data_IF_722648511451
#
_entry.id   IF_722648511451
#
_cell.length_a   1.000
_cell.length_b   1.000
_cell.length_c   1.000
_cell.angle_alpha   90.00
_cell.angle_beta   90.00
_cell.angle_gamma   90.00
#
_symmetry.space_group_name_H-M   'P 1'
#
loop_
_entity.id
_entity.type
_entity.pdbx_description
1 polymer ?
#
# COMPACT_ATOMS: atom_id res chain seq x y z
N UNK A 1 55.01 -12.66 -65.73
CA UNK A 1 52.92 -11.56 -66.09
C UNK A 1 52.11 -12.51 -64.70
N UNK A 2 51.80 -11.49 -64.45
CA UNK A 2 50.43 -11.27 -63.54
C UNK A 2 50.26 -12.32 -62.82
N UNK A 3 50.50 -11.63 -61.58
CA UNK A 3 49.84 -12.26 -59.77
C UNK A 3 49.03 -13.19 -59.57
N UNK A 4 48.18 -14.26 -59.20
CA UNK A 4 47.19 -14.62 -58.56
C UNK A 4 46.76 -13.68 -57.27
N UNK A 5 45.94 -12.95 -56.98
CA UNK A 5 45.58 -12.60 -56.26
C UNK A 5 44.28 -13.70 -55.57
N UNK A 6 44.57 -14.35 -54.34
CA UNK A 6 43.52 -14.45 -53.49
C UNK A 6 42.83 -13.66 -52.41
N UNK A 7 41.27 -13.73 -52.68
CA UNK A 7 40.59 -12.61 -52.62
C UNK A 7 39.89 -13.25 -50.78
N UNK A 8 40.48 -13.08 -49.67
CA UNK A 8 39.67 -13.70 -48.43
C UNK A 8 38.84 -12.70 -48.08
N UNK A 9 37.50 -13.13 -48.61
CA UNK A 9 36.39 -12.93 -47.09
C UNK A 9 36.80 -12.86 -46.18
N UNK A 10 36.84 -12.09 -45.32
CA UNK A 10 36.94 -11.78 -43.62
C UNK A 10 35.14 -11.49 -43.53
N UNK A 11 34.68 -12.62 -43.34
CA UNK A 11 33.12 -12.57 -42.64
C UNK A 11 33.45 -12.24 -41.07
N UNK A 12 32.77 -10.66 -41.07
CA UNK A 12 32.96 -10.04 -39.74
C UNK A 12 31.70 -10.53 -39.32
N UNK A 13 31.30 -11.57 -37.95
CA UNK A 13 30.23 -11.59 -37.18
C UNK A 13 30.45 -10.62 -36.29
N UNK A 14 29.29 -9.32 -36.84
CA UNK A 14 28.77 -8.62 -35.75
C UNK A 14 27.57 -9.28 -34.71
N UNK A 15 28.36 -10.03 -33.43
CA UNK A 15 28.08 -10.22 -32.04
C UNK A 15 27.08 -8.92 -31.83
N UNK A 16 25.68 -8.53 -32.12
CA UNK A 16 25.33 -7.57 -31.43
C UNK A 16 24.84 -7.61 -30.43
N UNK A 17 25.09 -7.16 -28.87
CA UNK A 17 25.18 -7.42 -27.82
C UNK A 17 23.93 -6.96 -27.77
N UNK A 18 22.72 -7.46 -27.74
CA UNK A 18 21.72 -7.20 -26.60
C UNK A 18 21.64 -7.10 -25.42
N UNK A 19 22.15 -5.96 -25.19
CA UNK A 19 22.22 -5.75 -23.62
C UNK A 19 20.59 -5.19 -23.04
N UNK A 20 20.26 -5.95 -22.22
CA UNK A 20 19.39 -6.67 -21.30
C UNK A 20 18.95 -5.64 -21.43
N UNK A 21 18.10 -4.43 -21.86
CA UNK A 21 17.88 -3.06 -20.76
C UNK A 21 16.54 -3.90 -20.10
N UNK A 22 17.25 -3.86 -18.68
CA UNK A 22 16.15 -4.12 -17.96
C UNK A 22 15.20 -2.57 -17.63
N UNK A 23 13.70 -3.14 -18.12
CA UNK A 23 13.19 -2.07 -18.06
C UNK A 23 12.66 -2.07 -16.97
N UNK A 24 13.49 -1.10 -16.44
CA UNK A 24 12.96 -0.66 -15.22
C UNK A 24 11.08 0.10 -14.80
N UNK A 25 10.38 -0.78 -13.94
CA UNK A 25 9.03 -0.16 -13.81
C UNK A 25 8.99 0.99 -13.62
N UNK A 26 8.21 1.59 -14.64
CA UNK A 26 8.00 3.14 -14.24
C UNK A 26 6.87 3.33 -12.56
N UNK A 27 7.56 4.19 -11.97
CA UNK A 27 6.92 4.36 -10.59
C UNK A 27 5.81 5.41 -11.17
N UNK A 28 4.34 5.48 -10.70
CA UNK A 28 3.28 6.24 -10.87
C UNK A 28 3.03 6.62 -9.40
N UNK A 29 3.19 8.23 -9.23
CA UNK A 29 2.32 9.02 -8.65
C UNK A 29 0.84 8.78 -8.21
N UNK A 30 0.52 7.89 -7.52
CA UNK A 30 -0.61 8.13 -6.84
C UNK A 30 -1.33 9.23 -6.51
N UNK A 31 -0.32 9.96 -5.56
CA UNK A 31 -0.67 11.46 -5.28
C UNK A 31 0.28 12.24 -6.43
N UNK A 32 -0.35 13.35 -6.78
CA UNK A 32 0.17 14.46 -7.87
C UNK A 32 0.67 15.45 -7.27
N UNK A 33 0.53 15.99 -5.72
CA UNK A 33 0.65 17.11 -5.16
C UNK A 33 -0.16 18.26 -5.39
N UNK A 34 -1.15 17.89 -6.09
CA UNK A 34 -2.01 19.32 -6.53
C UNK A 34 -3.53 19.02 -6.21
N UNK A 35 -4.01 17.98 -6.52
CA UNK A 35 -5.78 17.85 -6.33
C UNK A 35 -5.65 16.09 -6.38
N UNK A 36 -6.96 15.69 -6.05
CA UNK A 36 -7.35 14.31 -5.95
C UNK A 36 -7.45 13.26 -7.62
N UNK A 37 -6.90 14.11 -8.25
CA UNK A 37 -7.16 13.21 -9.99
C UNK A 37 -6.31 11.50 -9.83
N UNK A 38 -7.86 11.26 -10.40
CA UNK A 38 -7.37 9.54 -10.07
C UNK A 38 -8.13 9.26 -8.60
N UNK A 39 -8.79 9.93 -7.59
CA UNK A 39 -9.13 9.20 -6.76
C UNK A 39 -10.65 9.58 -6.46
N UNK A 40 -11.37 8.55 -5.71
CA UNK A 40 -12.97 8.92 -5.19
C UNK A 40 -13.30 8.94 -3.69
N UNK A 41 -13.62 9.39 -3.15
CA UNK A 41 -13.84 10.16 -2.04
C UNK A 41 -15.31 9.33 -1.28
N UNK A 42 -15.54 7.94 -0.46
CA UNK A 42 -16.30 7.65 -0.37
C UNK A 42 -16.50 7.73 1.65
N UNK A 43 -17.51 8.94 1.97
CA UNK A 43 -17.69 9.23 3.40
C UNK A 43 -19.17 9.07 3.47
N UNK A 44 -19.34 7.79 4.38
CA UNK A 44 -20.93 7.62 4.82
C UNK A 44 -21.69 8.86 5.11
N UNK A 45 -21.03 10.03 6.23
CA UNK A 45 -21.54 11.18 6.51
C UNK A 45 -21.89 12.28 5.19
N UNK A 46 -21.63 12.31 4.31
CA UNK A 46 -21.83 12.88 3.16
C UNK A 46 -23.29 12.35 2.14
N UNK A 47 -23.64 11.43 2.85
CA UNK A 47 -24.37 10.69 2.13
C UNK A 47 -25.87 11.48 2.70
N UNK A 48 -26.08 11.59 3.95
CA UNK A 48 -26.98 12.38 4.73
C UNK A 48 -26.68 13.70 4.45
N UNK A 49 -25.66 14.58 4.63
CA UNK A 49 -24.85 15.81 4.88
C UNK A 49 -24.26 15.61 3.67
N UNK A 50 -24.55 16.49 2.13
CA UNK A 50 -23.62 16.48 1.30
C UNK A 50 -22.20 17.97 2.09
N UNK A 51 -22.70 19.07 2.64
CA UNK A 51 -22.28 20.21 3.09
C UNK A 51 -21.38 19.63 4.19
N UNK A 52 -21.04 18.67 4.35
CA UNK A 52 -20.12 17.97 5.72
C UNK A 52 -19.17 18.67 5.14
N UNK A 53 -18.10 18.62 6.45
CA UNK A 53 -16.69 19.06 6.53
C UNK A 53 -16.00 17.85 5.87
N UNK A 54 -14.73 18.14 4.47
CA UNK A 54 -14.15 17.32 3.89
C UNK A 54 -13.10 16.55 4.59
N UNK A 55 -13.39 15.40 4.75
CA UNK A 55 -12.70 13.97 5.42
C UNK A 55 -10.97 13.87 4.74
N UNK A 56 -11.24 14.72 3.49
CA UNK A 56 -9.81 14.72 2.57
C UNK A 56 -9.93 15.89 1.56
N UNK A 57 -8.69 16.92 2.26
CA UNK A 57 -8.27 17.97 1.69
C UNK A 57 -6.51 17.85 0.76
N UNK A 58 -6.61 18.67 0.05
CA UNK A 58 -5.03 19.54 -0.50
C UNK A 58 -4.91 20.68 0.98
N UNK A 59 -3.22 20.74 1.08
CA UNK A 59 -2.75 21.43 1.86
C UNK A 59 -1.18 21.44 1.97
N UNK A 60 -0.51 22.84 1.45
CA UNK A 60 0.20 23.11 1.02
C UNK A 60 1.29 21.83 0.37
N UNK A 61 0.41 21.33 -1.08
CA UNK A 61 1.24 20.26 -1.88
C UNK A 61 0.89 19.07 -0.70
N UNK A 62 -0.04 18.62 -0.04
CA UNK A 62 0.01 17.52 0.91
C UNK A 62 -1.30 17.03 0.90
N UNK A 63 -1.38 15.73 0.72
CA UNK A 63 -2.97 14.96 0.94
C UNK A 63 -2.72 15.05 2.50
N UNK A 64 -4.05 15.33 3.06
CA UNK A 64 -4.50 15.72 4.20
C UNK A 64 -5.28 14.50 4.28
N UNK A 65 -5.92 13.77 5.30
CA UNK A 65 -6.43 12.93 5.96
C UNK A 65 -7.19 13.90 7.37
N UNK A 66 -8.62 14.52 7.23
CA UNK A 66 -9.03 15.08 8.04
C UNK A 66 -9.47 13.56 9.70
N UNK A 67 -9.30 12.98 9.63
CA UNK A 67 -10.01 11.64 10.05
C UNK A 67 -11.41 12.06 10.39
N UNK A 68 -12.00 13.03 10.57
CA UNK A 68 -13.49 13.32 10.62
C UNK A 68 -14.26 14.27 9.83
N UNK A 69 -15.03 13.49 9.24
CA UNK A 69 -16.02 12.52 9.11
C UNK A 69 -15.47 11.34 8.91
N UNK A 70 -15.40 10.12 9.39
CA UNK A 70 -14.93 8.97 8.90
C UNK A 70 -15.26 8.41 6.89
N UNK A 71 -14.15 7.79 6.92
CA UNK A 71 -14.76 7.44 5.68
C UNK A 71 -12.82 7.11 4.63
N UNK A 72 -12.89 7.10 3.50
CA UNK A 72 -11.64 6.48 2.73
C UNK A 72 -12.08 7.44 1.34
N UNK A 73 -10.40 7.91 1.01
CA UNK A 73 -9.96 8.31 -0.51
C UNK A 73 -9.62 6.96 -0.93
N UNK A 74 -10.19 6.56 -2.39
CA UNK A 74 -10.16 5.48 -3.20
C UNK A 74 -9.65 5.57 -4.13
N UNK A 75 -8.80 4.99 -5.03
CA UNK A 75 -8.10 5.18 -5.95
C UNK A 75 -9.43 4.55 -6.91
N UNK A 76 -9.02 5.14 -8.45
CA UNK A 76 -10.33 4.77 -9.75
C UNK A 76 -9.52 3.82 -10.00
N UNK A 77 -8.32 3.01 -9.88
CA UNK A 77 -7.62 2.34 -10.60
C UNK A 77 -7.73 1.34 -9.89
N UNK A 78 -7.79 -0.83 -10.39
CA UNK A 78 -7.18 -1.73 -9.60
C UNK A 78 -5.82 -1.88 -9.65
N UNK A 79 -5.05 -2.52 -8.98
CA UNK A 79 -3.81 -2.21 -9.40
C UNK A 79 -3.54 -4.18 -8.72
N UNK A 80 -2.17 -4.78 -9.18
CA UNK A 80 -1.73 -5.77 -8.41
C UNK A 80 -0.18 -5.87 -8.65
N UNK A 81 0.55 -6.93 -7.86
CA UNK A 81 2.17 -6.97 -8.52
C UNK A 81 2.33 -5.86 -8.39
N UNK A 82 2.37 -4.77 -7.21
CA UNK A 82 3.65 -3.81 -6.92
C UNK A 82 3.97 -3.60 -5.53
N UNK A 83 4.77 -2.44 -5.77
CA UNK A 83 5.60 -1.86 -4.58
C UNK A 83 4.80 -0.39 -4.36
N UNK A 84 3.97 -0.39 -2.79
CA UNK A 84 3.45 1.10 -2.55
C UNK A 84 4.40 1.53 -1.56
N UNK A 85 5.11 2.80 -2.03
CA UNK A 85 5.64 3.63 -1.14
C UNK A 85 4.67 4.90 -0.36
N UNK A 86 4.07 4.87 1.06
CA UNK A 86 3.82 6.12 1.82
C UNK A 86 4.48 6.78 2.47
N UNK A 87 4.30 7.91 2.25
CA UNK A 87 5.10 8.86 3.43
C UNK A 87 4.17 9.80 4.24
N UNK A 88 4.22 9.47 5.25
CA UNK A 88 3.06 10.02 6.44
C UNK A 88 3.98 10.55 7.39
N UNK A 89 2.76 11.51 8.31
CA UNK A 89 2.85 11.60 9.56
C UNK A 89 1.59 11.92 10.08
N UNK A 90 1.44 11.76 11.39
CA UNK A 90 0.66 12.42 12.25
C UNK A 90 0.93 14.20 12.93
N UNK A 91 0.59 14.87 12.29
CA UNK A 91 0.70 16.23 12.30
C UNK A 91 0.66 17.22 13.66
N UNK A 92 -0.17 16.87 13.82
CA UNK A 92 -0.78 16.95 15.65
C UNK A 92 -1.01 16.00 16.62
N UNK A 93 -2.14 15.43 16.81
CA UNK A 93 -2.23 14.29 17.68
C UNK A 93 -1.70 12.94 16.77
N UNK A 94 -1.52 11.77 17.93
CA UNK A 94 -1.18 10.83 17.81
C UNK A 94 -2.83 10.31 17.79
N UNK A 95 -3.05 8.51 16.32
CA UNK A 95 -4.38 8.49 16.89
C UNK A 95 -4.21 7.06 15.23
N UNK A 96 -5.38 7.27 14.64
CA UNK A 96 -5.82 6.16 13.46
C UNK A 96 -5.90 6.78 12.22
N UNK A 97 -5.45 5.94 11.07
CA UNK A 97 -5.28 5.89 9.84
C UNK A 97 -5.03 4.67 9.00
N UNK A 98 -4.98 4.70 7.78
CA UNK A 98 -4.54 3.21 7.35
C UNK A 98 -4.16 3.33 5.79
N UNK A 99 -3.81 2.13 5.28
CA UNK A 99 -3.49 1.98 4.21
C UNK A 99 -4.24 0.91 3.68
N UNK A 100 -5.27 1.19 2.86
CA UNK A 100 -6.17 -0.10 2.81
C UNK A 100 -5.69 -0.69 1.01
N UNK A 101 -5.35 -2.09 1.08
CA UNK A 101 -4.96 -2.42 -0.35
C UNK A 101 -5.37 -3.87 -0.39
N UNK A 102 -6.07 -4.00 -1.86
CA UNK A 102 -7.02 -5.01 -2.79
C UNK A 102 -8.48 -4.49 -1.98
N UNK A 103 -8.68 -3.62 -1.92
CA UNK A 103 -9.71 -2.84 -1.97
C UNK A 103 -10.81 -3.05 -3.20
N UNK A 104 -11.95 -3.39 -2.67
CA UNK A 104 -13.33 -3.72 -3.87
C UNK A 104 -14.65 -3.40 -3.36
N UNK A 105 -15.57 -3.81 -2.66
CA UNK A 105 -16.59 -3.61 -2.35
C UNK A 105 -16.61 -2.45 -1.27
N UNK A 106 -17.22 -1.46 -1.41
CA UNK A 106 -17.49 -0.26 -0.58
C UNK A 106 -18.15 -0.54 0.59
N UNK A 107 -18.19 0.01 1.39
CA UNK A 107 -18.88 -0.02 2.94
C UNK A 107 -19.23 -1.20 3.43
N UNK A 108 -18.26 -2.73 2.94
CA UNK A 108 -18.71 -3.98 3.53
C UNK A 108 -18.52 -4.61 4.68
N UNK A 109 -18.01 -3.61 5.76
CA UNK A 109 -18.05 -3.86 7.59
C UNK A 109 -18.55 -2.08 7.63
N UNK A 110 -18.83 -2.48 8.53
CA UNK A 110 -19.55 -1.61 9.44
C UNK A 110 -20.36 -0.42 8.91
N UNK A 111 -20.74 -0.67 7.05
CA UNK A 111 -21.10 0.49 6.85
C UNK A 111 -20.17 1.45 5.97
N UNK A 112 -18.89 1.15 6.33
CA UNK A 112 -17.72 2.43 6.00
C UNK A 112 -16.96 1.76 5.43
N UNK A 113 -16.09 0.71 6.18
CA UNK A 113 -15.20 0.06 5.31
C UNK A 113 -15.27 -0.97 3.91
N UNK A 114 -14.58 -0.83 2.87
CA UNK A 114 -14.64 -1.52 1.77
C UNK A 114 -13.94 -2.85 2.17
N UNK A 115 -14.03 -3.84 1.21
CA UNK A 115 -13.87 -5.27 1.75
C UNK A 115 -12.33 -5.09 1.00
N UNK A 116 -11.37 -5.30 1.69
CA UNK A 116 -9.83 -4.68 1.68
C UNK A 116 -9.22 -5.93 2.77
N UNK A 117 -7.87 -5.94 2.65
CA UNK A 117 -6.76 -6.04 3.49
C UNK A 117 -5.88 -4.61 3.76
N UNK A 118 -6.53 -4.22 5.36
CA UNK A 118 -5.35 -3.01 5.82
C UNK A 118 -4.34 -3.31 6.37
N UNK A 119 -3.44 -2.34 5.75
CA UNK A 119 -2.20 -2.30 6.52
C UNK A 119 -2.15 -0.78 7.39
N UNK A 120 -2.53 -1.11 8.91
CA UNK A 120 -2.65 -0.13 9.50
C UNK A 120 -1.28 1.11 9.76
N UNK A 121 -1.90 2.08 10.19
CA UNK A 121 -0.84 3.31 10.73
C UNK A 121 -1.17 4.02 11.91
N UNK A 122 -1.99 3.47 12.50
CA UNK A 122 -2.00 3.32 14.16
C UNK A 122 -0.94 3.87 14.66
N UNK A 123 -0.99 5.15 15.47
CA UNK A 123 0.34 5.49 16.49
C UNK A 123 0.91 4.05 16.98
N UNK A 124 1.99 3.50 17.03
CA UNK A 124 2.85 2.62 18.06
C UNK A 124 1.86 1.15 17.40
N UNK A 125 1.30 1.26 16.51
CA UNK A 125 0.83 0.07 15.86
C UNK A 125 0.60 -0.07 14.43
N UNK A 126 1.57 0.21 13.24
CA UNK A 126 2.39 0.69 12.35
C UNK A 126 2.42 -0.55 11.83
N UNK A 127 1.80 -0.90 10.49
CA UNK A 127 1.93 -2.22 10.17
C UNK A 127 1.39 -3.45 10.30
N UNK A 128 0.44 -3.25 11.10
CA UNK A 128 -0.72 -4.76 11.64
C UNK A 128 -1.09 -4.61 10.57
N UNK A 129 -2.15 -5.90 10.31
CA UNK A 129 -3.01 -6.12 9.40
C UNK A 129 -4.32 -6.32 10.35
N UNK A 130 -5.60 -5.90 9.38
CA UNK A 130 -6.78 -5.48 9.83
C UNK A 130 -7.44 -6.34 8.61
N UNK A 131 -8.17 -7.41 8.93
CA UNK A 131 -8.81 -8.31 7.86
C UNK A 131 -10.28 -7.53 7.48
N UNK A 132 -10.56 -7.46 6.44
CA UNK A 132 -11.97 -6.37 6.48
C UNK A 132 -12.63 -7.11 5.20
N UNK A 133 -13.32 -8.21 5.23
CA UNK A 133 -13.82 -9.06 4.29
C UNK A 133 -12.83 -10.02 3.77
N UNK A 134 -12.05 -9.81 3.74
CA UNK A 134 -10.82 -10.69 3.21
C UNK A 134 -9.70 -10.74 4.48
N UNK A 135 -9.08 -11.89 3.92
CA UNK A 135 -8.36 -12.68 5.22
C UNK A 135 -6.96 -13.08 4.69
N UNK A 136 -5.97 -13.07 5.70
CA UNK A 136 -4.25 -13.54 5.34
C UNK A 136 -4.24 -13.78 6.37
N UNK A 137 -2.67 -15.00 6.36
CA UNK A 137 -1.67 -15.53 7.36
C UNK A 137 -0.98 -15.21 7.45
N UNK A 138 -0.34 -14.77 8.22
CA UNK A 138 1.28 -14.79 8.83
C UNK A 138 1.81 -15.87 9.62
N UNK A 139 3.21 -15.96 9.68
CA UNK A 139 3.66 -16.79 10.82
C UNK A 139 3.15 -16.40 12.21
N UNK A 140 3.59 -17.21 13.01
CA UNK A 140 2.64 -17.54 14.34
C UNK A 140 1.28 -17.03 14.53
N UNK A 141 0.25 -17.70 13.80
CA UNK A 141 -0.78 -16.67 14.09
C UNK A 141 -1.46 -16.69 15.28
N UNK A 142 -1.45 -17.81 16.16
CA UNK A 142 -1.79 -17.99 17.64
C UNK A 142 -1.48 -16.53 18.39
N UNK A 143 -0.28 -16.57 18.42
CA UNK A 143 0.40 -15.17 19.27
C UNK A 143 -0.12 -14.32 18.40
N UNK A 144 -0.35 -14.04 17.27
CA UNK A 144 -0.08 -12.70 16.60
C UNK A 144 -1.76 -12.09 15.94
N UNK A 145 -3.01 -13.23 16.52
CA UNK A 145 -4.27 -13.02 16.48
C UNK A 145 -4.41 -13.41 17.19
N UNK A 146 -4.43 -14.64 18.25
CA UNK A 146 -5.11 -14.79 19.29
C UNK A 146 -5.69 -16.31 18.72
N UNK A 147 -6.95 -16.53 19.89
CA UNK A 147 -7.27 -18.27 19.52
C UNK A 147 -8.19 -18.25 18.36
N UNK A 148 -7.88 -19.30 17.83
CA UNK A 148 -8.17 -19.74 16.66
C UNK A 148 -9.81 -19.64 16.04
N UNK A 149 -10.65 -20.03 17.34
CA UNK A 149 -11.93 -20.21 17.17
C UNK A 149 -12.79 -18.72 17.35
N UNK A 150 -11.80 -17.78 17.51
CA UNK A 150 -12.61 -16.08 17.52
C UNK A 150 -12.04 -15.90 16.05
N UNK A 151 -10.95 -16.35 15.37
CA UNK A 151 -10.46 -15.58 14.14
C UNK A 151 -11.57 -15.23 13.51
N UNK A 152 -11.74 -14.10 12.18
CA UNK A 152 -12.60 -14.19 11.38
C UNK A 152 -12.49 -12.47 11.03
N UNK A 153 -13.37 -12.27 9.92
CA UNK A 153 -13.30 -10.90 8.61
C UNK A 153 -14.26 -10.19 8.78
N UNK A 154 -15.04 -10.52 9.81
CA UNK A 154 -16.49 -9.54 9.74
C UNK A 154 -16.96 -8.96 11.22
N UNK A 155 -17.54 -8.20 11.91
CA UNK A 155 -17.54 -7.44 13.57
C UNK A 155 -17.75 -9.02 14.30
N UNK A 156 -17.37 -8.83 15.46
CA UNK A 156 -17.42 -9.64 16.49
C UNK A 156 -16.00 -10.43 16.32
N UNK A 157 -15.30 -10.84 15.37
CA UNK A 157 -14.15 -11.72 15.64
C UNK A 157 -13.20 -10.95 15.36
N UNK A 158 -11.76 -11.84 15.90
CA UNK A 158 -11.00 -11.35 15.51
C UNK A 158 -9.66 -10.87 14.32
N UNK A 159 -10.00 -9.60 14.09
CA UNK A 159 -9.32 -9.56 12.73
C UNK A 159 -7.97 -8.70 12.55
N UNK A 160 -8.20 -8.25 13.90
CA UNK A 160 -6.22 -7.50 13.74
C UNK A 160 -5.29 -8.94 13.58
N UNK A 161 -4.12 -8.67 13.33
CA UNK A 161 -3.12 -9.93 13.48
C UNK A 161 -1.81 -8.40 13.56
N UNK A 162 -1.05 -8.45 14.53
CA UNK A 162 -0.18 -7.79 15.51
C UNK A 162 1.15 -7.78 14.82
N UNK A 163 1.90 -6.72 14.38
CA UNK A 163 3.06 -7.24 13.28
C UNK A 163 3.90 -7.36 14.03
N UNK A 164 5.67 -7.27 13.88
CA UNK A 164 6.94 -8.23 14.60
C UNK A 164 7.26 -7.07 15.52
N UNK A 165 6.99 -5.97 15.57
CA UNK A 165 7.78 -4.77 15.89
C UNK A 165 7.17 -3.77 17.25
N UNK A 166 7.89 -2.86 17.63
CA UNK A 166 6.98 -1.97 19.02
C UNK A 166 7.87 -0.69 18.59
N UNK A 167 8.39 -0.23 17.79
CA UNK A 167 9.11 1.31 17.90
C UNK A 167 9.81 1.37 16.66
N UNK A 168 9.26 0.41 15.45
CA UNK A 168 9.31 1.04 13.97
C UNK A 168 9.57 2.41 13.42
N UNK A 169 8.14 3.22 14.25
CA UNK A 169 7.67 4.53 13.64
C UNK A 169 8.89 5.88 14.31
N UNK A 170 9.16 6.56 13.70
CA UNK A 170 9.46 7.93 14.19
C UNK A 170 8.46 8.71 15.13
N UNK A 171 9.46 9.30 15.89
CA UNK A 171 8.55 10.34 16.97
C UNK A 171 7.52 10.96 16.11
N UNK A 172 6.40 11.18 17.29
CA UNK A 172 5.04 12.11 16.53
C UNK A 172 5.40 13.21 15.99
N UNK A 173 4.55 13.88 14.90
CA UNK A 173 5.38 15.07 14.17
C UNK A 173 6.26 14.52 13.50
N UNK A 174 6.79 13.29 12.75
CA UNK A 174 8.18 13.31 12.03
C UNK A 174 7.61 12.49 11.05
N UNK A 175 8.16 12.40 9.88
CA UNK A 175 7.89 11.26 8.66
C UNK A 175 8.12 10.38 8.57
N UNK A 176 6.79 9.07 8.69
CA UNK A 176 7.35 7.54 8.57
C UNK A 176 7.35 7.32 6.72
N UNK A 177 8.41 6.42 6.62
CA UNK A 177 7.95 6.14 5.50
C UNK A 177 7.69 4.35 5.70
N UNK A 178 6.30 3.84 4.86
CA UNK A 178 5.74 3.04 4.70
C UNK A 178 6.00 2.21 3.31
N UNK A 179 6.50 1.22 3.30
CA UNK A 179 6.35 0.12 2.08
C UNK A 179 5.26 -1.09 2.16
N UNK A 180 4.75 -1.26 1.35
CA UNK A 180 4.27 -2.19 0.88
C UNK A 180 4.30 -2.82 -0.01
N UNK A 181 4.75 -4.51 -0.12
CA UNK A 181 4.93 -4.82 -1.39
C UNK A 181 3.60 -5.87 -1.57
N UNK A 182 2.87 -5.80 -2.86
CA UNK A 182 1.59 -6.93 -2.60
C UNK A 182 2.36 -7.73 -4.03
N UNK A 183 2.24 -8.73 -3.90
CA UNK A 183 2.78 -9.95 -5.26
C UNK A 183 2.04 -11.02 -5.17
N UNK A 184 1.32 -11.52 -5.64
CA UNK A 184 0.36 -12.70 -5.73
C UNK A 184 -0.32 -12.51 -4.91
N UNK A 185 -0.40 -13.37 -4.10
CA UNK A 185 -1.33 -14.06 -2.86
C UNK A 185 -0.71 -13.37 -1.15
N UNK A 186 0.96 -12.72 -1.62
CA UNK A 186 1.78 -12.21 -0.51
C UNK A 186 1.70 -10.64 -0.50
N UNK A 187 2.09 -9.62 0.76
CA UNK A 187 2.30 -8.85 1.36
C UNK A 187 3.15 -9.02 2.21
N UNK A 188 4.09 -8.04 2.47
CA UNK A 188 5.14 -7.36 3.00
C UNK A 188 5.37 -6.41 3.37
N UNK A 189 5.38 -5.78 4.50
CA UNK A 189 5.13 -4.58 4.97
C UNK A 189 6.78 -3.97 5.47
N UNK A 190 7.39 -2.68 5.18
CA UNK A 190 8.50 -1.99 6.21
C UNK A 190 7.78 -0.85 6.49
N UNK A 191 8.29 -0.35 7.66
CA UNK A 191 8.26 0.91 8.36
C UNK A 191 9.59 1.26 8.52
N UNK A 192 10.12 2.41 8.03
CA UNK A 192 11.19 3.29 8.11
C UNK A 192 12.67 2.05 8.35
N UNK A 193 12.03 1.67 6.93
CA UNK A 193 13.25 -0.16 6.51
C UNK A 193 12.79 -1.31 7.38
N UNK A 194 12.62 -1.07 8.22
CA UNK A 194 12.63 -2.44 9.17
C UNK A 194 10.88 -3.18 8.88
N UNK A 195 11.34 -4.77 8.48
CA UNK A 195 10.10 -5.17 8.04
C UNK A 195 9.08 -5.62 9.58
N UNK A 196 8.17 -5.24 8.93
CA UNK A 196 7.38 -5.05 10.59
C UNK A 196 6.52 -6.29 9.89
N UNK A 197 6.11 -6.39 8.37
CA UNK A 197 5.11 -7.35 8.77
C UNK A 197 4.95 -8.61 7.59
N UNK A 198 4.73 -9.79 7.20
CA UNK A 198 4.96 -10.92 6.62
C UNK A 198 3.66 -11.46 5.97
N UNK A 199 2.68 -11.45 5.06
CA UNK A 199 1.65 -12.42 4.99
C UNK A 199 1.62 -13.09 3.69
N UNK A 200 0.54 -13.69 3.73
CA UNK A 200 0.34 -15.26 2.79
C UNK A 200 -0.67 -15.52 2.31
N UNK A 201 -1.15 -16.36 1.68
CA UNK A 201 -2.55 -16.85 1.48
C UNK A 201 -3.66 -15.70 1.46
N UNK A 202 -3.19 -14.35 1.11
CA UNK A 202 -4.80 -13.60 1.08
C UNK A 202 -5.56 -14.05 0.13
N UNK A 203 -6.42 -13.71 0.26
CA UNK A 203 -8.11 -14.01 -0.38
C UNK A 203 -8.06 -13.20 -1.52
N UNK A 204 -7.69 -11.72 -1.41
CA UNK A 204 -7.30 -11.21 -2.51
C UNK A 204 -5.90 -10.44 -2.89
N UNK A 205 -6.08 -10.86 -4.26
CA UNK A 205 -4.65 -10.49 -5.02
C UNK A 205 -4.48 -9.36 -5.60
N UNK A 206 -5.42 -8.18 -5.52
CA UNK A 206 -5.58 -7.35 -6.88
C UNK A 206 -6.66 -6.61 -6.52
N UNK A 207 -6.60 -5.20 -6.06
CA UNK A 207 -8.25 -4.19 -5.66
C UNK A 207 -7.53 -2.82 -6.10
N UNK A 208 -8.51 -1.81 -5.33
CA UNK A 208 -7.85 -0.61 -5.25
C UNK A 208 -6.88 -0.63 -4.04
N UNK A 209 -6.52 0.87 -4.35
CA UNK A 209 -5.74 1.81 -3.03
C UNK A 209 -6.82 2.46 -2.05
N UNK A 210 -6.70 2.17 -1.04
CA UNK A 210 -7.57 3.66 -0.01
C UNK A 210 -6.74 4.01 1.04
N UNK A 211 -7.01 5.30 1.45
CA UNK A 211 -6.51 6.03 2.64
C UNK A 211 -7.71 5.98 3.49
N UNK A 212 -7.22 5.93 4.44
CA UNK A 212 -8.36 6.02 5.50
C UNK A 212 -8.23 7.95 6.14
N UNK A 213 -9.68 8.19 6.45
CA UNK A 213 -9.84 9.33 7.60
C UNK A 213 -10.58 8.56 8.55
N UNK A 214 -9.77 8.21 9.89
CA UNK A 214 -10.21 7.64 11.57
C UNK A 214 -9.68 8.21 12.53
N UNK A 215 -10.04 9.82 12.80
CA UNK A 215 -10.05 10.14 14.35
C UNK A 215 -8.80 10.77 14.17
N UNK A 216 -7.95 10.90 14.20
CA UNK A 216 -6.79 11.86 13.68
C UNK A 216 -6.28 11.98 12.33
N UNK A 217 -5.68 13.74 12.19
CA UNK A 217 -5.17 14.14 11.14
C UNK A 217 -3.76 13.57 10.60
N UNK A 218 -3.94 13.47 9.66
CA UNK A 218 -2.61 12.29 8.83
C UNK A 218 -2.01 13.58 7.75
N UNK A 219 -0.67 13.64 7.72
CA UNK A 219 -0.28 14.12 5.69
C UNK A 219 0.46 13.20 5.12
N UNK A 220 0.57 13.15 3.97
CA UNK A 220 0.82 12.59 3.04
C UNK A 220 1.55 13.14 1.84
N UNK A 221 2.84 13.31 2.09
CA UNK A 221 3.77 13.70 0.57
C UNK A 221 4.02 13.36 -0.38
N UNK A 222 3.71 11.74 -0.36
CA UNK A 222 4.18 10.66 -1.41
C UNK A 222 3.00 9.14 -1.12
N UNK A 223 2.52 9.09 -2.03
CA UNK A 223 1.63 7.91 -2.30
C UNK A 223 2.51 7.31 -3.66
N UNK A 224 3.24 6.61 -4.19
CA UNK A 224 3.77 5.95 -5.19
C UNK A 224 3.57 4.47 -5.29
N UNK A 225 3.37 4.29 -6.45
CA UNK A 225 2.92 2.90 -7.25
C UNK A 225 4.74 2.93 -7.98
N UNK A 226 5.13 1.29 -7.67
CA UNK A 226 5.95 0.46 -9.27
C UNK A 226 5.28 -0.58 -9.23
N UNK A 227 5.27 -1.09 -10.42
CA UNK A 227 5.11 -2.44 -10.52
C UNK A 227 6.51 -3.14 -10.44
N UNK A 228 6.26 -4.12 -9.86
CA UNK A 228 7.01 -5.27 -9.62
C UNK A 228 6.67 -6.57 -9.52
N UNK A 229 7.93 -7.59 -10.36
CA UNK A 229 7.16 -9.01 -10.22
C UNK A 229 7.71 -9.93 -9.44
N UNK A 230 8.19 -9.25 -8.32
CA UNK A 230 8.51 -10.03 -7.37
C UNK A 230 9.02 -8.96 -6.03
N UNK A 231 8.52 -10.23 -4.52
CA UNK A 231 9.08 -9.66 -3.45
C UNK A 231 10.43 -8.93 -3.24
N UNK A 232 10.76 -7.97 -2.43
CA UNK A 232 12.01 -8.05 -2.13
C UNK A 232 12.58 -9.43 -1.09
N UNK A 233 13.83 -9.52 -0.87
CA UNK A 233 13.98 -10.99 -0.11
C UNK A 233 14.06 -10.07 0.97
N UNK A 234 13.90 -11.40 2.18
CA UNK A 234 13.88 -11.04 3.74
C UNK A 234 15.08 -11.64 4.19
N UNK A 235 16.48 -11.43 4.33
CA UNK A 235 17.40 -11.83 4.61
C UNK A 235 17.27 -12.12 6.10
#
# INVERSE_FOLDING_TARGET
MKNLLSLFVILTVVISCQSNRSNVAKTKKLFNGVDLSGWHVDVPAADINPDTTKSFIIRDSLLVSMGDPRGHLITDSVFQNYRLQVKYRFAGSPGNCGVLVHASTPRALYKMFPKSLEVQMQHKDAGDFWCIVEDIEVPNMLERRGPKEEWGIIEGKTRRIVNLTDDSENPLGEWNTMVVECVADTIKVWVNNELVNYGYNCTATKGQIAVQAEGSEVEFRKIDLTPIQKTTPVN
#
